data_IF_904090529617
#
_entry.id   IF_904090529617
#
_cell.length_a   1.000
_cell.length_b   1.000
_cell.length_c   1.000
_cell.angle_alpha   90.00
_cell.angle_beta   90.00
_cell.angle_gamma   90.00
#
_symmetry.space_group_name_H-M   'P 1'
#
loop_
_entity.id
_entity.type
_entity.pdbx_description
1 polymer ?
#
# COMPACT_ATOMS: atom_id res chain seq x y z
N UNK A 1 -11.40 11.99 14.76
CA UNK A 1 -12.41 11.15 14.83
C UNK A 1 -12.51 9.49 14.92
N UNK A 2 -12.60 9.01 16.27
CA UNK A 2 -12.33 7.32 16.16
C UNK A 2 -14.06 7.55 15.73
N UNK A 3 -14.36 6.29 14.68
CA UNK A 3 -15.52 5.63 13.86
C UNK A 3 -15.99 4.37 14.73
N UNK A 4 -15.32 4.09 15.19
CA UNK A 4 -15.58 2.58 16.02
C UNK A 4 -15.21 2.72 17.36
N UNK A 5 -15.36 3.30 18.27
CA UNK A 5 -14.38 3.25 19.79
C UNK A 5 -14.56 2.23 20.40
N UNK A 6 -15.55 1.08 20.22
CA UNK A 6 -15.55 -0.48 20.89
C UNK A 6 -14.14 -1.08 20.41
N UNK A 7 -14.23 -1.45 18.77
CA UNK A 7 -13.34 -1.86 18.07
C UNK A 7 -11.73 -1.17 18.27
N UNK A 8 -11.41 0.33 17.93
CA UNK A 8 -10.85 0.59 18.02
C UNK A 8 -10.07 1.70 18.75
N UNK A 9 -10.35 1.15 20.03
CA UNK A 9 -10.38 1.35 21.57
C UNK A 9 -9.85 0.47 22.44
N UNK A 10 -10.10 -0.69 22.01
CA UNK A 10 -10.39 -1.99 22.81
C UNK A 10 -8.95 -2.16 23.61
N UNK A 11 -9.07 -2.31 24.79
CA UNK A 11 -8.00 -2.81 25.67
C UNK A 11 -7.25 -4.22 25.13
N UNK A 12 -5.83 -4.03 25.15
CA UNK A 12 -5.04 -5.22 24.00
C UNK A 12 -5.53 -6.40 24.82
N UNK A 13 -5.84 -6.92 26.38
CA UNK A 13 -6.02 -8.00 27.03
C UNK A 13 -7.59 -8.50 25.93
N UNK A 14 -8.38 -7.53 25.85
CA UNK A 14 -9.73 -7.97 25.31
C UNK A 14 -9.77 -8.32 23.19
N UNK A 15 -8.70 -7.42 23.24
CA UNK A 15 -8.68 -7.56 21.32
C UNK A 15 -7.74 -8.50 21.76
N UNK A 16 -6.75 -9.29 22.18
CA UNK A 16 -6.51 -10.99 22.22
C UNK A 16 -7.27 -12.03 22.40
N UNK A 17 -8.31 -11.84 23.66
CA UNK A 17 -9.14 -12.68 23.32
C UNK A 17 -10.17 -12.85 21.93
N UNK A 18 -10.60 -11.79 22.05
CA UNK A 18 -11.54 -11.40 20.45
C UNK A 18 -10.54 -12.33 19.41
N UNK A 19 -9.51 -12.39 19.13
CA UNK A 19 -8.87 -12.61 18.24
C UNK A 19 -8.64 -13.93 18.31
N UNK A 20 -7.91 -14.12 19.40
CA UNK A 20 -8.23 -16.10 19.64
C UNK A 20 -8.93 -16.53 19.17
N UNK A 21 -10.56 -16.17 19.81
CA UNK A 21 -11.58 -16.75 19.05
C UNK A 21 -12.33 -16.40 17.58
N UNK A 22 -11.54 -15.43 17.07
CA UNK A 22 -12.25 -15.01 15.91
C UNK A 22 -10.91 -16.32 14.69
N UNK A 23 -10.00 -16.31 15.22
CA UNK A 23 -9.04 -17.26 15.21
C UNK A 23 -9.29 -18.67 14.81
N UNK A 24 -10.17 -19.17 15.68
CA UNK A 24 -10.30 -20.58 16.09
C UNK A 24 -11.46 -20.72 15.51
N UNK A 25 -12.50 -19.48 15.04
CA UNK A 25 -13.59 -20.10 14.21
C UNK A 25 -13.00 -19.98 12.44
N UNK A 26 -12.24 -18.98 12.34
CA UNK A 26 -11.81 -18.84 11.13
C UNK A 26 -11.11 -20.46 10.78
N UNK A 27 -9.99 -20.98 11.74
CA UNK A 27 -9.68 -22.45 11.45
C UNK A 27 -10.66 -23.44 11.07
N UNK A 28 -11.55 -23.27 12.11
CA UNK A 28 -12.65 -24.31 11.88
C UNK A 28 -13.49 -24.18 10.51
N UNK A 29 -13.69 -23.08 10.19
CA UNK A 29 -14.87 -22.55 9.16
C UNK A 29 -14.05 -22.82 7.56
N UNK A 30 -12.57 -23.14 8.02
CA UNK A 30 -11.81 -23.06 6.64
C UNK A 30 -11.47 -24.58 6.27
N UNK A 31 -11.16 -25.53 7.62
CA UNK A 31 -11.58 -26.99 7.32
C UNK A 31 -12.70 -27.18 6.85
N UNK A 32 -13.59 -26.60 7.64
CA UNK A 32 -15.37 -27.32 7.10
C UNK A 32 -15.28 -27.07 4.92
N UNK A 33 -15.02 -25.62 4.76
CA UNK A 33 -15.35 -24.84 3.62
C UNK A 33 -14.25 -25.15 2.34
N UNK A 34 -13.58 -25.26 3.04
CA UNK A 34 -12.37 -25.11 1.57
C UNK A 34 -11.20 -26.44 1.96
N UNK A 35 -11.51 -27.23 0.56
CA UNK A 35 -11.10 -28.46 0.36
C UNK A 35 -9.26 -28.31 0.34
N UNK A 36 -8.63 -26.93 -0.68
CA UNK A 36 -7.44 -26.41 -0.22
C UNK A 36 -6.67 -26.82 1.28
N UNK A 37 -7.82 -25.59 1.98
CA UNK A 37 -6.97 -25.18 3.40
C UNK A 37 -7.24 -26.90 4.39
N UNK A 38 -8.28 -27.38 4.23
CA UNK A 38 -8.62 -28.89 4.66
C UNK A 38 -7.45 -29.98 4.53
N UNK A 39 -6.60 -29.56 3.16
CA UNK A 39 -5.24 -30.43 3.01
C UNK A 39 -4.42 -29.64 3.85
N UNK A 40 -3.65 -28.44 3.86
CA UNK A 40 -2.98 -27.98 4.43
C UNK A 40 -3.30 -28.20 5.97
N UNK A 41 -4.27 -27.69 6.99
CA UNK A 41 -4.62 -28.08 8.14
C UNK A 41 -4.39 -29.42 8.46
N UNK A 42 -4.51 -30.26 7.83
CA UNK A 42 -4.48 -31.99 7.68
C UNK A 42 -2.83 -32.19 8.11
N UNK A 43 -2.20 -31.78 6.72
CA UNK A 43 -0.89 -31.78 6.69
C UNK A 43 0.11 -30.98 7.95
N UNK A 44 -0.29 -30.14 8.42
CA UNK A 44 0.14 -29.19 9.92
C UNK A 44 -0.25 -30.06 10.75
N UNK A 45 -1.62 -30.98 10.58
CA UNK A 45 -1.33 -31.63 11.99
C UNK A 45 -2.48 -30.89 12.96
N UNK A 46 -3.00 -29.94 12.67
CA UNK A 46 -3.62 -28.77 13.67
C UNK A 46 -5.02 -28.73 13.33
N UNK A 47 -5.51 -28.73 14.35
CA UNK A 47 -7.14 -27.83 14.40
C UNK A 47 -7.60 -27.05 15.12
N UNK A 48 -8.80 -25.97 15.24
CA UNK A 48 -9.21 -25.23 15.87
C UNK A 48 -9.16 -25.73 17.32
N UNK A 49 -9.68 -26.09 17.65
CA UNK A 49 -9.20 -26.65 19.61
C UNK A 49 -8.22 -26.23 19.86
N UNK A 50 -6.76 -26.75 19.10
CA UNK A 50 -5.54 -27.19 19.48
C UNK A 50 -4.84 -24.95 19.94
N UNK A 51 -5.53 -24.42 18.85
CA UNK A 51 -5.45 -22.73 19.12
C UNK A 51 -5.74 -21.98 20.81
N UNK A 52 -4.93 -21.97 21.76
CA UNK A 52 -4.86 -21.61 22.44
C UNK A 52 -4.59 -19.70 23.42
N UNK A 53 -3.85 -19.73 21.93
CA UNK A 53 -3.30 -18.02 22.09
C UNK A 53 -2.91 -17.66 20.63
N UNK A 54 -2.29 -16.54 20.40
CA UNK A 54 -2.15 -15.72 19.08
C UNK A 54 -0.64 -16.32 18.82
N UNK A 55 0.09 -16.96 19.75
CA UNK A 55 1.52 -17.53 19.45
C UNK A 55 1.49 -18.81 18.66
N UNK A 56 0.08 -19.97 18.91
CA UNK A 56 0.12 -20.63 18.05
C UNK A 56 -0.04 -20.72 16.30
N UNK A 57 -0.45 -19.44 16.59
CA UNK A 57 -0.29 -18.78 14.92
C UNK A 57 0.64 -19.71 14.14
N UNK A 58 2.43 -19.91 14.72
CA UNK A 58 3.39 -20.19 14.17
C UNK A 58 3.35 -21.92 14.00
N UNK A 59 2.21 -22.61 14.13
CA UNK A 59 1.99 -23.79 13.87
C UNK A 59 1.13 -24.13 12.68
N UNK A 60 0.16 -22.88 12.61
CA UNK A 60 -0.45 -22.79 11.40
C UNK A 60 -0.01 -22.46 9.82
N UNK A 61 -0.01 -23.38 8.81
CA UNK A 61 0.75 -22.89 7.91
C UNK A 61 0.54 -22.01 6.97
N UNK A 62 1.66 -21.32 6.13
CA UNK A 62 1.22 -19.98 4.85
C UNK A 62 0.37 -20.43 3.76
N UNK A 63 -0.45 -19.03 3.89
CA UNK A 63 -0.74 -19.10 2.56
C UNK A 63 0.17 -18.42 1.60
N UNK A 64 0.77 -18.84 0.42
CA UNK A 64 1.08 -18.02 -0.82
C UNK A 64 0.16 -17.84 -2.07
N UNK A 65 0.79 -16.87 -2.91
CA UNK A 65 0.46 -16.03 -3.99
C UNK A 65 0.36 -17.82 -5.12
N UNK A 66 1.16 -18.66 -5.16
CA UNK A 66 1.06 -19.93 -5.74
C UNK A 66 -0.01 -20.78 -4.67
N UNK A 67 -0.57 -20.53 -4.16
CA UNK A 67 -1.50 -21.23 -3.41
C UNK A 67 -2.68 -21.01 -4.35
N UNK A 68 -2.99 -19.34 -4.25
CA UNK A 68 -3.99 -18.62 -5.30
C UNK A 68 -4.06 -18.83 -6.50
N UNK A 69 -3.17 -18.98 -7.52
CA UNK A 69 -3.14 -19.59 -8.53
C UNK A 69 -3.32 -21.25 -9.08
N UNK A 70 -2.75 -21.85 -8.52
CA UNK A 70 -3.13 -23.57 -8.29
C UNK A 70 -4.59 -23.32 -7.87
N UNK A 71 -5.62 -23.02 -7.45
CA UNK A 71 -6.54 -23.13 -6.92
C UNK A 71 -7.46 -21.81 -7.91
N UNK A 72 -7.29 -21.12 -9.04
CA UNK A 72 -7.82 -20.36 -9.82
C UNK A 72 -8.74 -20.73 -10.49
N UNK A 73 -10.46 -20.68 -10.87
CA UNK A 73 -10.68 -19.45 -10.57
C UNK A 73 -10.84 -19.02 -9.14
N UNK A 74 -11.70 -20.07 -8.31
CA UNK A 74 -12.71 -20.31 -7.17
C UNK A 74 -12.38 -20.76 -6.51
N UNK A 75 -11.02 -21.94 -6.21
CA UNK A 75 -10.78 -23.21 -5.70
C UNK A 75 -10.62 -22.79 -4.14
N UNK A 76 -10.32 -21.94 -3.62
CA UNK A 76 -10.01 -21.25 -2.31
C UNK A 76 -11.20 -20.52 -1.87
N UNK A 77 -12.15 -20.30 -2.50
CA UNK A 77 -13.37 -19.71 -2.11
C UNK A 77 -14.15 -20.43 -0.80
N UNK A 78 -14.66 -19.80 -0.16
CA UNK A 78 -15.10 -20.97 1.14
C UNK A 78 -16.85 -20.84 1.20
N UNK A 79 -17.38 -20.15 -0.13
CA UNK A 79 -18.79 -19.99 0.15
C UNK A 79 -19.02 -20.58 -1.60
N UNK A 80 -20.38 -21.15 -1.75
CA UNK A 80 -20.97 -21.13 -3.24
C UNK A 80 -21.11 -19.68 -3.77
N UNK A 81 -20.16 -19.82 -5.40
CA UNK A 81 -20.74 -18.05 -5.88
C UNK A 81 -21.82 -17.48 -5.84
N UNK A 82 -23.29 -18.38 -5.84
CA UNK A 82 -24.49 -17.71 -5.18
C UNK A 82 -24.54 -16.65 -4.06
N UNK A 83 -23.17 -16.78 -3.25
CA UNK A 83 -23.67 -15.91 -1.81
C UNK A 83 -21.99 -14.84 -1.88
N UNK A 84 -21.88 -14.90 -3.35
CA UNK A 84 -20.51 -13.96 -3.76
C UNK A 84 -21.24 -13.05 -4.50
N UNK A 85 -21.16 -11.17 -4.44
CA UNK A 85 -21.82 -10.37 -4.79
C UNK A 85 -20.81 -9.94 -5.45
N UNK A 86 -19.81 -9.77 -5.36
CA UNK A 86 -18.48 -9.58 -6.32
C UNK A 86 -17.29 -9.93 -6.57
N UNK A 87 -16.73 -9.73 -7.66
CA UNK A 87 -15.28 -10.46 -8.13
C UNK A 87 -14.54 -9.36 -7.90
N UNK A 88 -13.14 -9.30 -7.95
CA UNK A 88 -12.22 -8.93 -8.31
C UNK A 88 -10.88 -9.38 -8.96
N UNK A 89 -10.25 -9.09 -10.06
CA UNK A 89 -9.04 -9.39 -10.38
C UNK A 89 -7.89 -9.05 -10.57
N UNK A 90 -6.78 -9.11 -10.82
CA UNK A 90 -5.40 -8.54 -11.09
C UNK A 90 -5.16 -8.39 -12.71
N UNK A 91 -4.23 -7.42 -12.43
CA UNK A 91 -4.54 -7.28 -14.16
C UNK A 91 -3.39 -8.31 -15.21
N UNK A 92 -3.32 -9.39 -14.35
CA UNK A 92 -2.48 -10.94 -14.85
C UNK A 92 -1.34 -10.59 -16.32
N UNK A 93 -0.40 -10.15 -15.90
CA UNK A 93 0.42 -10.11 -17.08
C UNK A 93 1.68 -11.13 -18.22
N UNK A 94 1.81 -12.39 -16.78
CA UNK A 94 2.32 -13.19 -17.63
C UNK A 94 1.74 -14.50 -17.12
N UNK A 95 0.90 -14.56 -16.63
CA UNK A 95 -0.20 -15.67 -16.00
C UNK A 95 -1.17 -15.70 -15.49
N UNK A 96 -2.32 -17.05 -15.09
CA UNK A 96 -3.35 -16.62 -14.26
C UNK A 96 -4.06 -15.82 -13.54
N UNK A 97 -4.33 -14.33 -13.61
CA UNK A 97 -4.64 -13.46 -12.29
C UNK A 97 -5.37 -14.00 -10.59
N UNK A 98 -4.64 -13.46 -9.87
CA UNK A 98 -5.40 -13.66 -8.59
C UNK A 98 -6.90 -13.00 -8.75
N UNK A 99 -7.87 -13.79 -8.57
CA UNK A 99 -9.11 -14.05 -8.22
C UNK A 99 -9.48 -13.68 -6.58
N UNK A 100 -10.41 -12.58 -6.21
CA UNK A 100 -10.85 -12.54 -4.66
C UNK A 100 -12.31 -11.96 -5.24
N UNK A 101 -13.41 -12.93 -4.01
CA UNK A 101 -14.26 -12.83 -4.22
C UNK A 101 -14.88 -12.03 -2.88
N UNK A 102 -16.10 -11.70 -3.04
CA UNK A 102 -16.50 -10.96 -1.49
C UNK A 102 -17.99 -11.43 -1.61
N UNK A 103 -18.68 -11.89 -0.21
CA UNK A 103 -20.35 -11.59 0.54
C UNK A 103 -20.52 -10.46 0.56
N UNK A 104 -22.02 -10.17 0.77
CA UNK A 104 -22.18 -8.67 1.06
C UNK A 104 -21.78 -8.45 2.18
N UNK A 105 -21.48 -9.25 3.50
CA UNK A 105 -20.89 -9.22 4.84
C UNK A 105 -18.96 -8.81 4.36
N UNK A 106 -18.75 -9.16 3.50
CA UNK A 106 -17.19 -8.59 3.24
C UNK A 106 -17.02 -7.32 2.63
N UNK A 107 -18.80 -6.87 1.91
CA UNK A 107 -18.60 -5.39 0.94
C UNK A 107 -18.78 -4.54 2.18
N UNK A 108 -19.44 -4.97 3.17
CA UNK A 108 -19.83 -4.33 4.55
C UNK A 108 -18.40 -4.04 5.31
N UNK A 109 -18.21 -5.24 5.77
CA UNK A 109 -16.36 -5.00 6.47
C UNK A 109 -15.75 -4.29 5.69
N UNK A 110 -15.43 -4.38 4.19
CA UNK A 110 -14.52 -3.74 3.70
C UNK A 110 -14.84 -2.13 3.53
N UNK A 111 -16.34 -1.65 3.40
CA UNK A 111 -17.03 -0.53 4.17
C UNK A 111 -16.80 0.10 5.28
N UNK A 112 -16.65 -0.82 6.22
CA UNK A 112 -16.31 -0.18 7.81
C UNK A 112 -14.63 -0.45 7.75
N UNK A 113 -13.64 -0.64 7.18
CA UNK A 113 -12.48 -0.49 7.20
C UNK A 113 -12.20 0.44 6.72
N UNK A 114 -12.59 1.29 5.73
CA UNK A 114 -12.68 2.56 4.97
C UNK A 114 -13.30 3.91 5.66
N UNK A 115 -14.48 3.40 6.33
CA UNK A 115 -14.60 4.61 6.65
C UNK A 115 -14.34 5.09 8.45
N UNK A 116 -12.86 4.00 8.77
CA UNK A 116 -12.13 4.26 9.94
C UNK A 116 -11.00 4.94 9.56
N UNK A 117 -10.77 4.57 7.94
CA UNK A 117 -9.67 5.16 7.46
C UNK A 117 -9.75 6.57 7.44
N UNK A 118 -10.91 6.99 6.57
CA UNK A 118 -11.20 8.13 6.28
C UNK A 118 -11.36 9.17 7.56
N UNK A 119 -11.97 8.33 8.57
CA UNK A 119 -12.11 9.17 10.17
C UNK A 119 -10.91 9.67 10.35
N UNK A 120 -9.70 8.89 10.12
CA UNK A 120 -8.88 8.72 10.38
C UNK A 120 -8.17 10.17 9.93
N UNK A 121 -8.39 9.96 8.88
CA UNK A 121 -7.99 11.34 7.80
C UNK A 121 -9.11 12.33 8.44
N UNK A 122 -9.53 12.41 9.16
CA UNK A 122 -10.62 13.82 9.78
C UNK A 122 -12.00 13.95 9.05
N UNK A 123 -11.79 13.17 7.76
CA UNK A 123 -13.39 13.10 7.17
C UNK A 123 -14.57 12.92 7.87
N UNK A 124 -15.65 13.63 7.69
CA UNK A 124 -17.32 13.53 8.01
C UNK A 124 -18.20 13.81 7.45
N UNK A 125 -19.26 13.52 7.53
CA UNK A 125 -20.49 13.87 7.02
C UNK A 125 -20.77 14.99 5.73
N UNK A 126 -20.05 15.59 6.43
CA UNK A 126 -19.49 17.34 5.74
C UNK A 126 -18.84 17.26 5.07
N UNK A 127 -17.75 16.33 4.79
CA UNK A 127 -17.25 16.60 3.77
C UNK A 127 -17.42 16.08 2.18
N UNK A 128 -16.50 16.57 1.19
CA UNK A 128 -16.80 15.94 -0.02
C UNK A 128 -15.16 15.23 -0.40
N UNK A 129 -15.68 14.25 -0.76
CA UNK A 129 -14.40 13.08 -1.09
C UNK A 129 -14.30 12.55 -2.50
N UNK A 130 -13.10 13.37 -3.00
CA UNK A 130 -12.97 13.04 -4.26
C UNK A 130 -11.89 11.84 -4.71
N UNK A 131 -12.71 10.97 -5.15
CA UNK A 131 -12.00 9.77 -5.61
C UNK A 131 -11.37 9.56 -6.88
N UNK A 132 -10.10 9.60 -6.81
CA UNK A 132 -9.39 9.57 -8.52
C UNK A 132 -8.16 8.25 -8.43
N UNK A 133 -8.90 7.30 -7.27
CA UNK A 133 -8.68 6.08 -7.79
C UNK A 133 -8.78 5.41 -8.65
N UNK A 134 -8.42 4.53 -9.91
CA UNK A 134 -9.08 3.64 -10.51
C UNK A 134 -10.71 2.56 -9.95
N UNK A 135 -11.39 3.11 -10.57
CA UNK A 135 -12.49 2.23 -10.35
C UNK A 135 -12.51 0.63 -11.85
N UNK A 136 -13.66 0.07 -11.40
CA UNK A 136 -13.42 -1.34 -12.67
C UNK A 136 -13.17 -2.56 -11.59
N UNK A 137 -11.90 -3.04 -12.05
CA UNK A 137 -11.51 -4.47 -11.54
C UNK A 137 -10.56 -3.73 -10.04
N UNK A 138 -10.31 -2.67 -10.08
CA UNK A 138 -9.15 -2.14 -9.03
C UNK A 138 -10.31 -1.83 -8.10
N UNK A 139 -10.16 -2.13 -6.86
CA UNK A 139 -10.21 -2.05 -5.74
C UNK A 139 -10.45 -0.78 -5.32
N UNK A 140 -9.12 -0.25 -5.19
CA UNK A 140 -8.84 1.53 -4.82
C UNK A 140 -10.62 2.32 -4.86
N UNK A 141 -10.79 2.55 -5.92
CA UNK A 141 -11.82 3.32 -6.19
C UNK A 141 -13.29 2.74 -5.43
N UNK A 142 -14.05 1.68 -5.74
CA UNK A 142 -15.03 1.19 -4.96
C UNK A 142 -14.52 0.94 -3.12
N UNK A 143 -13.44 0.89 -2.91
CA UNK A 143 -13.13 0.77 -1.60
C UNK A 143 -13.62 2.24 -0.72
N UNK A 144 -12.47 3.16 -1.39
CA UNK A 144 -12.98 4.64 -0.87
C UNK A 144 -14.51 5.00 -1.29
N UNK A 145 -14.88 4.98 -2.36
CA UNK A 145 -16.40 5.07 -2.67
C UNK A 145 -17.36 4.65 -0.99
N UNK A 146 -17.22 3.19 -0.79
CA UNK A 146 -17.93 2.55 0.17
C UNK A 146 -18.05 3.29 1.62
N UNK A 147 -16.42 3.45 2.41
CA UNK A 147 -16.57 4.16 2.56
C UNK A 147 -16.51 5.30 2.97
N UNK A 148 -16.82 6.00 2.29
CA UNK A 148 -17.20 7.38 2.17
C UNK A 148 -18.99 7.69 2.22
N UNK A 149 -19.44 6.96 1.80
CA UNK A 149 -20.89 6.63 1.56
C UNK A 149 -21.38 6.68 2.99
N UNK A 150 -20.28 5.08 3.35
CA UNK A 150 -20.62 4.35 4.74
C UNK A 150 -20.63 5.58 5.72
N UNK A 151 -19.93 6.21 5.94
CA UNK A 151 -19.33 8.02 6.59
C UNK A 151 -20.82 8.93 6.02
N UNK A 152 -21.47 8.47 5.62
CA UNK A 152 -22.83 10.03 5.10
C UNK A 152 -21.83 11.28 4.53
N UNK A 153 -20.74 11.00 3.73
CA UNK A 153 -19.80 11.81 2.87
C UNK A 153 -20.47 12.50 1.62
N UNK A 154 -20.30 13.13 1.20
CA UNK A 154 -20.50 13.33 -0.10
C UNK A 154 -19.10 12.47 -1.26
N UNK A 155 -19.36 11.60 -2.32
CA UNK A 155 -18.13 11.55 -3.19
C UNK A 155 -18.58 11.87 -4.54
N UNK A 156 -17.21 12.37 -4.96
CA UNK A 156 -17.20 12.20 -6.55
C UNK A 156 -16.44 11.00 -6.85
N UNK A 157 -16.65 10.43 -7.35
CA UNK A 157 -16.62 9.36 -8.20
C UNK A 157 -15.71 9.38 -9.58
N UNK A 158 -14.60 10.36 -9.90
CA UNK A 158 -13.79 10.64 -10.72
C UNK A 158 -13.19 10.10 -11.79
N UNK A 159 -12.52 8.63 -10.77
CA UNK A 159 -11.45 8.25 -11.22
C UNK A 159 -10.12 8.78 -11.56
N UNK A 160 -9.12 8.13 -12.23
CA UNK A 160 -7.93 8.84 -12.30
C UNK A 160 -8.01 9.22 -13.93
N UNK A 161 -6.57 10.16 -14.34
CA UNK A 161 -7.15 10.64 -15.21
C UNK A 161 -7.77 12.19 -15.59
N UNK A 162 -7.41 12.81 -17.21
CA UNK A 162 -7.92 13.79 -17.37
C UNK A 162 -7.93 14.93 -15.78
N UNK A 163 -6.34 15.65 -15.44
CA UNK A 163 -6.00 16.08 -14.47
C UNK A 163 -6.68 17.19 -14.73
N UNK A 164 -6.71 18.14 -15.40
CA UNK A 164 -7.47 18.93 -15.63
C UNK A 164 -8.67 18.90 -14.86
N UNK A 165 -9.39 18.63 -16.02
CA UNK A 165 -10.69 18.51 -15.25
C UNK A 165 -10.56 17.74 -13.44
N UNK A 166 -9.85 17.31 -13.46
CA UNK A 166 -10.01 16.71 -11.60
C UNK A 166 -9.81 18.06 -11.40
N UNK A 167 -8.78 18.76 -11.64
CA UNK A 167 -8.58 20.10 -10.77
C UNK A 167 -9.73 20.97 -10.61
N UNK A 168 -10.38 21.19 -11.69
CA UNK A 168 -11.71 22.00 -11.78
C UNK A 168 -12.66 21.75 -11.26
N UNK A 169 -13.29 20.50 -11.16
CA UNK A 169 -13.91 19.80 -10.34
C UNK A 169 -13.40 20.37 -8.92
N UNK A 170 -12.65 19.81 -8.07
CA UNK A 170 -11.97 19.97 -6.86
C UNK A 170 -12.44 21.32 -6.33
N UNK A 171 -11.70 21.99 -7.55
CA UNK A 171 -12.33 23.92 -7.26
C UNK A 171 -13.68 24.08 -7.02
N UNK A 172 -14.23 23.56 -8.35
CA UNK A 172 -15.84 24.27 -8.48
C UNK A 172 -16.59 23.23 -7.29
N UNK A 173 -16.52 21.74 -7.09
CA UNK A 173 -17.45 21.01 -6.23
C UNK A 173 -16.88 21.27 -4.53
N UNK A 174 -15.92 22.00 -4.75
CA UNK A 174 -15.13 22.20 -3.43
C UNK A 174 -15.13 20.62 -2.36
N UNK A 175 -14.16 20.16 -3.23
CA UNK A 175 -13.22 18.44 -2.68
C UNK A 175 -12.79 19.23 -1.38
N UNK A 176 -12.86 17.92 0.01
CA UNK A 176 -11.97 18.39 1.06
C UNK A 176 -11.23 17.37 1.34
N UNK A 177 -11.37 15.68 0.99
CA UNK A 177 -10.48 14.70 0.89
C UNK A 177 -10.03 14.20 -0.90
N UNK A 178 -8.87 14.45 -1.05
CA UNK A 178 -8.22 13.69 -2.06
C UNK A 178 -7.69 12.30 -1.78
N UNK A 179 -8.17 11.46 -2.41
CA UNK A 179 -8.29 9.44 -2.63
C UNK A 179 -7.75 9.20 -3.88
N UNK A 180 -6.19 9.21 -3.47
CA UNK A 180 -5.19 8.25 -5.26
C UNK A 180 -4.21 8.16 -4.75
N UNK A 181 -3.44 7.88 -5.57
CA UNK A 181 -1.78 7.41 -5.45
C UNK A 181 -1.34 8.80 -5.14
N UNK A 182 0.32 8.61 -4.39
CA UNK A 182 1.07 9.78 -4.78
C UNK A 182 1.26 10.23 -5.40
N UNK A 183 1.85 9.40 -6.17
CA UNK A 183 2.57 9.79 -7.82
C UNK A 183 1.31 10.59 -8.52
N UNK A 184 -0.24 9.86 -8.61
CA UNK A 184 -1.17 10.95 -9.07
C UNK A 184 -1.00 12.27 -8.64
N UNK A 185 -1.11 12.66 -7.21
CA UNK A 185 -0.62 13.68 -6.20
C UNK A 185 -0.10 14.49 -6.74
N UNK A 186 0.99 14.22 -7.01
CA UNK A 186 2.18 15.24 -7.41
C UNK A 186 2.11 15.60 -8.88
N UNK A 187 1.48 14.72 -9.70
CA UNK A 187 1.19 15.10 -11.03
C UNK A 187 -0.17 16.29 -11.06
N UNK A 188 -1.18 16.41 -10.20
CA UNK A 188 -2.17 17.03 -10.22
C UNK A 188 -1.04 18.25 -9.40
N UNK A 189 -0.66 18.43 -8.75
CA UNK A 189 -0.13 19.70 -8.22
C UNK A 189 0.48 20.08 -9.11
N UNK A 190 1.83 19.22 -10.03
CA UNK A 190 2.23 19.96 -11.69
C UNK A 190 1.22 20.27 -12.39
N UNK A 191 -0.11 20.09 -12.39
CA UNK A 191 -0.85 20.71 -13.35
C UNK A 191 -1.58 21.58 -12.91
N UNK A 192 -1.66 22.05 -11.53
CA UNK A 192 -2.76 23.19 -10.65
C UNK A 192 -1.38 24.43 -11.08
N UNK A 193 -0.21 24.08 -10.92
CA UNK A 193 0.81 25.11 -11.40
C UNK A 193 1.01 25.73 -12.90
N UNK A 194 0.60 24.74 -13.68
CA UNK A 194 0.14 24.77 -15.41
C UNK A 194 -0.69 25.46 -15.83
N UNK A 195 -1.72 25.40 -15.12
CA UNK A 195 -3.18 25.95 -14.84
C UNK A 195 -3.39 27.37 -14.02
N UNK A 196 -2.21 27.51 -13.41
CA UNK A 196 -1.87 28.75 -12.45
C UNK A 196 -3.41 28.88 -11.27
N UNK A 197 -3.44 27.37 -10.89
CA UNK A 197 -4.52 27.31 -10.14
C UNK A 197 -3.33 26.98 -8.81
N UNK A 198 -3.45 27.64 -7.46
CA UNK A 198 -3.14 27.81 -6.33
C UNK A 198 -3.69 26.58 -5.02
N UNK A 199 -2.96 26.62 -3.83
CA UNK A 199 -3.46 24.91 -2.56
C UNK A 199 -4.91 26.16 -2.59
N UNK A 200 -4.83 27.65 -2.32
CA UNK A 200 -5.66 27.92 -1.51
C UNK A 200 -7.14 28.65 -1.83
N UNK A 201 -7.07 28.12 -3.36
CA UNK A 201 -8.16 27.95 -4.30
C UNK A 201 -9.14 27.16 -3.94
N UNK A 202 -8.32 25.69 -3.71
CA UNK A 202 -8.99 24.39 -3.43
C UNK A 202 -9.47 24.29 -1.40
N UNK A 203 -10.66 23.52 -1.73
CA UNK A 203 -11.00 23.26 -0.19
C UNK A 203 -10.25 22.00 0.68
N UNK A 204 -9.00 21.26 0.30
CA UNK A 204 -8.31 19.81 0.78
C UNK A 204 -7.82 20.25 1.82
N UNK A 205 -8.45 19.47 2.95
CA UNK A 205 -7.68 19.45 4.12
C UNK A 205 -6.70 17.75 4.21
N UNK A 206 -7.03 16.99 3.81
CA UNK A 206 -6.57 15.74 4.14
C UNK A 206 -6.57 14.98 2.44
N UNK A 207 -5.59 14.34 2.47
CA UNK A 207 -5.18 13.28 1.48
C UNK A 207 -5.02 11.86 1.59
N UNK A 208 -5.78 10.99 1.31
CA UNK A 208 -5.41 9.05 1.62
C UNK A 208 -4.40 8.65 0.87
N UNK A 209 -3.23 8.22 0.36
CA UNK A 209 -2.85 8.21 -0.68
C UNK A 209 -1.83 6.80 -0.33
N UNK A 210 -2.14 5.68 -1.06
CA UNK A 210 -1.81 4.24 -1.15
C UNK A 210 -1.50 3.76 -2.21
N UNK A 211 -1.55 2.42 -2.57
CA UNK A 211 -1.62 1.32 -3.45
C UNK A 211 0.16 1.53 -4.38
N UNK A 212 1.17 1.97 -3.73
CA UNK A 212 2.71 1.96 -3.90
C UNK A 212 3.44 2.78 -2.76
N UNK A 213 4.47 2.15 -2.69
CA UNK A 213 5.54 2.68 -1.47
C UNK A 213 5.73 3.80 -2.03
N UNK A 214 5.95 5.17 -0.84
CA UNK A 214 6.32 6.08 -0.80
C UNK A 214 7.20 6.74 0.25
N UNK A 215 8.38 7.88 0.31
CA UNK A 215 8.84 8.24 0.96
C UNK A 215 8.28 9.46 2.02
N UNK A 216 8.69 9.76 3.29
CA UNK A 216 8.49 10.85 4.08
C UNK A 216 8.89 12.51 3.34
N UNK A 217 9.74 11.97 2.54
CA UNK A 217 10.05 12.81 1.60
C UNK A 217 9.01 13.32 0.75
N UNK A 218 8.59 12.47 -0.20
CA UNK A 218 7.60 12.49 -1.10
C UNK A 218 6.03 13.25 -0.13
N UNK A 219 5.99 12.76 0.99
CA UNK A 219 4.52 13.21 1.98
C UNK A 219 5.08 14.69 1.76
N UNK A 220 6.65 15.11 2.41
CA UNK A 220 6.32 16.65 2.58
C UNK A 220 5.94 17.48 1.50
N UNK A 221 6.48 16.76 0.35
CA UNK A 221 6.37 17.41 -0.69
C UNK A 221 4.75 17.72 -1.69
N UNK A 222 3.53 16.35 -1.75
CA UNK A 222 2.61 16.98 -1.53
C UNK A 222 1.59 17.02 -0.63
N UNK A 223 2.28 17.29 0.61
CA UNK A 223 1.48 18.61 1.41
C UNK A 223 1.81 19.95 1.38
N UNK A 224 3.29 20.01 1.59
CA UNK A 224 3.56 21.86 0.39
C UNK A 224 2.95 21.97 -0.80
N UNK A 225 2.70 21.17 -1.96
CA UNK A 225 2.14 21.60 -3.26
C UNK A 225 0.65 21.70 -3.15
N UNK A 226 0.35 20.78 -2.58
CA UNK A 226 -1.06 20.63 -2.74
C UNK A 226 -1.90 21.24 -0.55
N UNK A 227 -1.23 21.97 -0.04
CA UNK A 227 -1.67 22.66 0.96
C UNK A 227 -2.76 21.25 1.95
N UNK A 228 -2.24 20.27 1.98
CA UNK A 228 -3.24 19.45 2.87
C UNK A 228 -2.60 18.33 3.76
N UNK A 229 -2.76 17.95 4.53
CA UNK A 229 -2.37 16.65 5.31
C UNK A 229 -2.28 15.36 4.69
N UNK A 230 -1.26 14.68 4.26
CA UNK A 230 -1.15 13.32 3.81
C UNK A 230 -0.87 12.33 4.45
N UNK A 231 -1.84 11.36 4.27
CA UNK A 231 -2.11 10.04 4.87
C UNK A 231 -1.57 8.78 4.28
N UNK A 232 -0.62 7.97 4.55
CA UNK A 232 -1.17 6.49 4.23
C UNK A 232 -1.97 5.38 4.61
N UNK A 233 -2.29 4.68 3.53
CA UNK A 233 -3.28 3.63 3.51
C UNK A 233 -2.71 2.33 3.10
N UNK A 234 -3.25 1.25 3.69
CA UNK A 234 -2.27 -0.05 3.13
C UNK A 234 -3.55 -0.65 2.80
N UNK A 235 -3.78 -1.50 1.68
CA UNK A 235 -4.38 -2.80 1.62
C UNK A 235 -4.08 -4.24 -0.03
N UNK A 236 -4.49 -4.61 0.38
CA UNK A 236 -4.02 -5.57 -0.63
C UNK A 236 -5.44 -6.53 -0.70
N UNK A 237 -5.91 -6.87 -2.36
CA UNK A 237 -6.95 -7.13 -2.69
C UNK A 237 -7.20 -8.80 -2.10
N UNK A 238 -6.43 -9.20 -2.27
CA UNK A 238 -6.52 -10.91 -1.24
C UNK A 238 -6.78 -10.80 -0.20
N UNK A 239 -6.56 -9.35 0.73
CA UNK A 239 -7.20 -9.26 2.19
C UNK A 239 -8.53 -8.68 1.45
N UNK A 240 -8.77 -7.45 1.87
CA UNK A 240 -10.25 -7.17 0.96
C UNK A 240 -10.18 -5.50 0.32
N UNK A 241 -8.86 -5.28 -0.54
CA UNK A 241 -8.78 -3.79 -0.90
C UNK A 241 -8.00 -3.06 0.47
N UNK A 242 -8.31 -1.46 -0.39
CA UNK A 242 -7.82 -0.34 0.42
C UNK A 242 -8.31 -0.68 1.88
N UNK A 243 -7.73 0.14 3.16
CA UNK A 243 -8.24 -0.05 4.60
C UNK A 243 -7.57 -0.78 5.10
N UNK A 244 -7.06 -1.94 4.96
CA UNK A 244 -6.63 -3.28 5.78
C UNK A 244 -5.46 -2.42 6.88
N UNK A 245 -4.71 -1.25 6.49
CA UNK A 245 -4.25 -0.31 7.82
C UNK A 245 -4.58 1.12 7.75
N UNK A 246 -4.08 2.31 8.02
CA UNK A 246 -4.33 3.28 7.49
C UNK A 246 -3.95 4.24 8.88
N UNK A 247 -3.05 5.28 8.28
CA UNK A 247 -2.48 6.59 9.11
C UNK A 247 -3.52 7.41 9.75
N UNK A 248 -3.26 7.90 11.29
CA UNK A 248 -4.19 8.92 12.05
C UNK A 248 -3.49 10.28 11.16
N UNK A 249 -3.92 11.52 11.70
CA UNK A 249 -3.63 12.55 11.80
C UNK A 249 -2.09 12.97 12.57
N UNK A 250 -1.87 11.83 13.36
CA UNK A 250 -0.44 11.93 14.16
C UNK A 250 0.55 11.39 13.15
N UNK A 251 0.75 10.74 12.03
CA UNK A 251 1.48 10.34 10.90
C UNK A 251 2.69 9.24 11.30
N UNK A 252 2.27 8.53 12.33
CA UNK A 252 2.98 7.63 13.65
C UNK A 252 2.65 6.21 13.37
N UNK A 253 2.77 6.02 12.05
CA UNK A 253 2.56 4.38 11.63
C UNK A 253 1.01 4.27 11.06
N UNK A 254 1.04 2.95 10.18
CA UNK A 254 -0.27 2.88 10.02
C UNK A 254 -1.16 1.78 11.04
N UNK A 255 -2.10 2.27 11.81
CA UNK A 255 -3.45 1.29 12.41
C UNK A 255 -3.80 0.34 12.01
N UNK A 256 -3.68 -1.03 11.81
CA UNK A 256 -4.10 -2.20 10.78
C UNK A 256 -5.67 -2.20 12.06
N UNK A 257 -6.52 -2.95 10.92
CA UNK A 257 -8.02 -2.37 11.58
C UNK A 257 -7.85 -4.63 11.79
N UNK A 258 -7.40 -4.66 13.01
CA UNK A 258 -6.47 -5.35 13.66
C UNK A 258 -7.87 -6.32 14.39
N UNK A 259 -8.93 -6.30 14.79
CA UNK A 259 -9.67 -6.84 15.01
C UNK A 259 -10.46 -7.93 13.89
N UNK A 260 -10.49 -7.06 12.52
CA UNK A 260 -10.89 -8.37 11.37
C UNK A 260 -9.01 -8.55 10.25
N UNK A 261 -8.36 -8.01 10.82
CA UNK A 261 -6.86 -8.39 9.70
C UNK A 261 -5.75 -8.89 10.92
N UNK A 262 -5.61 -9.93 11.36
CA UNK A 262 -4.30 -10.23 12.38
C UNK A 262 -2.63 -9.95 11.51
N UNK A 263 -2.09 -9.21 11.99
CA UNK A 263 -0.70 -8.50 11.32
C UNK A 263 0.15 -9.95 12.13
N UNK A 264 0.93 -10.26 11.64
CA UNK A 264 2.63 -10.78 12.07
C UNK A 264 3.64 -10.41 11.39
N UNK A 265 4.77 -10.11 11.82
CA UNK A 265 6.38 -10.13 11.41
C UNK A 265 6.89 -11.20 11.35
N UNK A 266 7.64 -11.78 10.39
CA UNK A 266 7.84 -12.89 10.28
C UNK A 266 9.07 -12.97 9.63
N UNK A 267 10.44 -13.84 9.58
CA UNK A 267 11.43 -14.13 8.92
C UNK A 267 11.45 -14.63 7.45
N UNK A 268 11.85 -13.88 6.21
CA UNK A 268 11.50 -14.33 5.09
C UNK A 268 11.44 -15.87 5.35
N UNK A 269 12.95 -15.96 5.35
CA UNK A 269 13.90 -17.45 4.57
C UNK A 269 12.92 -18.55 6.14
N UNK A 270 13.19 -17.90 7.11
CA UNK A 270 12.59 -19.00 7.72
C UNK A 270 11.27 -19.28 8.47
N UNK A 271 10.28 -18.19 8.10
CA UNK A 271 9.08 -18.13 8.44
C UNK A 271 8.88 -18.11 10.02
N UNK A 272 10.25 -17.95 10.72
CA UNK A 272 9.42 -17.73 12.06
C UNK A 272 8.74 -16.59 12.40
N UNK A 273 8.13 -16.06 13.55
CA UNK A 273 7.98 -15.09 14.27
C UNK A 273 9.24 -13.86 14.55
N UNK A 274 8.88 -12.57 14.34
CA UNK A 274 9.99 -11.91 14.57
C UNK A 274 9.63 -11.57 15.75
N UNK A 275 10.03 -10.55 16.93
CA UNK A 275 9.95 -9.77 17.65
C UNK A 275 9.17 -8.30 17.51
N UNK A 276 8.50 -7.69 18.43
CA UNK A 276 8.01 -6.64 17.88
C UNK A 276 9.18 -5.47 17.45
N UNK A 277 8.78 -5.09 16.59
CA UNK A 277 9.37 -3.59 16.18
C UNK A 277 10.98 -4.24 15.30
N UNK A 278 10.98 -5.63 15.24
CA UNK A 278 11.78 -6.12 13.90
C UNK A 278 11.25 -6.00 12.65
N UNK A 279 12.35 -5.63 11.91
CA UNK A 279 11.96 -5.67 10.36
C UNK A 279 11.84 -7.07 9.79
N UNK A 280 10.72 -7.18 8.83
CA UNK A 280 10.56 -8.61 8.16
C UNK A 280 9.69 -8.66 7.56
N UNK A 281 9.25 -9.50 6.84
CA UNK A 281 7.75 -9.83 6.12
C UNK A 281 6.66 -9.88 7.14
N UNK A 282 5.49 -8.84 6.42
CA UNK A 282 4.42 -8.70 6.90
C UNK A 282 3.51 -10.03 6.35
N UNK A 283 2.68 -10.21 7.05
CA UNK A 283 1.59 -11.33 7.30
C UNK A 283 -0.01 -11.48 7.53
N UNK A 284 -0.66 -11.75 6.92
CA UNK A 284 -2.16 -11.76 7.44
C UNK A 284 -2.96 -12.74 7.52
N UNK A 285 -3.77 -12.60 8.73
CA UNK A 285 -4.72 -13.28 8.84
C UNK A 285 -6.12 -12.67 8.88
N UNK A 286 -7.51 -13.09 8.07
CA UNK A 286 -8.50 -12.31 7.72
C UNK A 286 -9.27 -13.51 8.70
N UNK A 287 -9.67 -12.44 9.88
CA UNK A 287 -10.32 -13.22 10.84
C UNK A 287 -11.72 -13.22 10.55
N UNK A 288 -12.62 -12.77 9.86
CA UNK A 288 -14.05 -12.18 9.68
C UNK A 288 -14.30 -12.10 8.20
N UNK A 289 -13.46 -12.40 7.13
CA UNK A 289 -13.90 -12.23 5.85
C UNK A 289 -14.31 -13.85 5.19
N UNK A 290 -15.71 -13.70 4.63
CA UNK A 290 -16.27 -15.01 4.32
C UNK A 290 -16.07 -15.56 3.03
N UNK A 291 -15.81 -14.95 1.51
CA UNK A 291 -15.99 -15.65 0.20
C UNK A 291 -14.23 -16.27 0.73
N UNK A 292 -13.57 -14.85 1.02
CA UNK A 292 -12.02 -15.92 0.57
C UNK A 292 -10.97 -15.44 1.83
N UNK A 293 -11.35 -15.76 3.07
CA UNK A 293 -10.64 -15.59 3.68
C UNK A 293 -8.82 -16.36 3.73
N UNK A 294 -8.20 -15.53 4.15
CA UNK A 294 -6.81 -16.08 4.16
C UNK A 294 -5.95 -16.11 5.64
N UNK A 295 -5.62 -17.44 5.58
CA UNK A 295 -4.58 -17.82 6.87
C UNK A 295 -3.43 -17.80 6.75
N UNK A 296 -2.75 -17.05 7.37
CA UNK A 296 -1.36 -16.89 7.71
C UNK A 296 -0.80 -16.31 6.01
N UNK A 297 -1.11 -15.09 5.23
CA UNK A 297 -0.97 -14.52 3.85
C UNK A 297 0.22 -13.96 3.87
N UNK A 298 1.29 -14.64 3.05
CA UNK A 298 2.50 -13.62 2.80
C UNK A 298 2.20 -13.15 1.68
N UNK A 299 2.44 -11.32 2.34
CA UNK A 299 2.07 -10.63 1.38
C UNK A 299 3.66 -10.54 0.57
N UNK A 300 4.72 -10.84 0.69
CA UNK A 300 5.58 -10.30 0.41
C UNK A 300 6.48 -8.73 0.58
N UNK A 301 5.49 -7.86 1.53
CA UNK A 301 5.87 -6.81 1.78
C UNK A 301 6.97 -6.86 2.89
N UNK A 302 7.54 -5.47 3.56
CA UNK A 302 8.37 -5.49 3.99
C UNK A 302 8.59 -4.19 5.38
N UNK A 303 7.86 -4.47 6.42
CA UNK A 303 7.78 -3.73 7.25
C UNK A 303 7.85 -4.13 8.85
N UNK A 304 7.11 -3.30 9.78
CA UNK A 304 7.38 -3.67 11.32
C UNK A 304 5.87 -3.55 12.06
N UNK A 305 5.88 -4.06 13.27
CA UNK A 305 4.96 -3.53 13.88
C UNK A 305 4.45 -3.17 15.64
N UNK A 306 4.27 -2.09 15.99
CA UNK A 306 4.51 -1.09 16.69
C UNK A 306 3.13 -1.45 17.55
N UNK A 307 3.50 -2.11 18.52
CA UNK A 307 2.39 -1.90 20.07
C UNK A 307 2.08 -1.06 20.97
N UNK A 308 0.89 -0.36 21.35
CA UNK A 308 0.24 0.51 22.38
C UNK A 308 -0.09 1.70 22.22
N UNK A 309 -0.69 2.48 23.02
CA UNK A 309 -1.70 3.39 22.59
C UNK A 309 -1.05 4.20 21.83
N UNK A 310 -1.46 4.82 20.78
CA UNK A 310 -1.63 5.92 20.04
C UNK A 310 -1.79 7.15 20.66
N UNK A 311 -1.05 8.10 19.85
CA UNK A 311 -1.75 9.81 20.55
C UNK A 311 -3.05 10.14 20.57
N UNK A 312 -3.80 9.15 19.04
CA UNK A 312 -5.56 9.82 18.83
C UNK A 312 -6.09 9.11 19.43
N UNK A 313 -5.52 8.07 21.07
CA UNK A 313 -6.76 7.31 21.70
C UNK A 313 -6.89 5.67 21.10
N UNK A 314 -6.14 5.46 20.13
CA UNK A 314 -6.66 4.03 19.25
C UNK A 314 -5.48 3.29 20.13
N UNK A 315 -5.64 2.08 19.86
CA UNK A 315 -4.76 1.25 20.69
C UNK A 315 -4.66 0.02 19.47
N UNK A 316 -4.73 -0.25 18.38
CA UNK A 316 -4.37 -0.56 17.50
C UNK A 316 -3.43 -0.96 16.81
N UNK A 317 -2.88 -2.31 16.87
CA UNK A 317 -1.18 -2.79 16.27
C UNK A 317 -1.46 -1.46 15.10
N UNK A 318 0.19 -0.88 15.02
CA UNK A 318 0.58 0.23 13.95
C UNK A 318 1.55 -0.47 13.45
N UNK A 319 1.56 -1.17 11.99
CA UNK A 319 2.64 -1.20 11.25
C UNK A 319 3.21 0.38 10.55
N UNK A 320 4.88 -0.17 10.47
CA UNK A 320 5.37 0.92 9.65
C UNK A 320 5.04 1.20 8.22
N UNK A 321 4.88 1.69 7.67
CA UNK A 321 5.70 2.04 6.16
C UNK A 321 6.16 1.16 5.59
N UNK A 322 5.64 0.53 4.21
CA UNK A 322 5.75 -0.79 3.54
C UNK A 322 7.58 -0.18 3.10
N UNK A 323 8.43 -0.70 3.35
CA UNK A 323 9.99 -0.40 3.09
C UNK A 323 10.41 -1.06 1.65
N UNK A 324 9.49 -1.86 1.02
CA UNK A 324 9.92 -2.90 0.00
C UNK A 324 9.12 -3.95 -0.26
N UNK A 325 9.46 -5.18 -1.20
CA UNK A 325 8.92 -6.24 -0.86
C UNK A 325 10.15 -7.26 -1.23
N UNK A 326 9.93 -8.41 -0.68
CA UNK A 326 11.05 -9.17 -1.10
C UNK A 326 11.15 -10.34 -2.30
N UNK A 327 9.77 -10.22 -3.66
CA UNK A 327 9.70 -10.35 -4.87
C UNK A 327 9.97 -9.28 -5.26
N UNK A 328 10.28 -7.90 -5.07
CA UNK A 328 10.20 -6.48 -6.43
C UNK A 328 11.92 -6.11 -5.69
N UNK A 329 12.40 -6.86 -4.61
CA UNK A 329 13.80 -6.80 -4.59
C UNK A 329 14.87 -7.04 -5.40
N UNK A 330 15.52 -5.85 -5.99
CA UNK A 330 16.37 -6.23 -7.63
C UNK A 330 17.99 -6.43 -6.71
N UNK A 331 17.98 -7.74 -7.07
CA UNK A 331 19.51 -7.93 -6.92
C UNK A 331 20.24 -7.90 -7.58
N UNK A 332 21.18 -6.43 -7.88
CA UNK A 332 22.40 -6.12 -8.50
C UNK A 332 23.50 -5.97 -7.85
N UNK A 333 24.39 -7.47 -8.65
CA UNK A 333 26.16 -7.66 -8.62
C UNK A 333 26.27 -8.10 -6.94
N UNK A 334 24.98 -9.04 -6.28
CA UNK A 334 24.97 -9.83 -5.11
C UNK A 334 24.39 -8.85 -4.02
N UNK A 335 23.62 -7.50 -4.19
CA UNK A 335 23.43 -6.78 -3.41
C UNK A 335 21.66 -6.51 -3.38
N UNK A 336 21.05 -6.35 -2.52
CA UNK A 336 19.44 -6.24 -1.94
C UNK A 336 19.39 -4.90 -2.43
N UNK A 337 18.38 -4.53 -3.49
CA UNK A 337 18.30 -2.86 -3.67
C UNK A 337 16.42 -3.01 -3.56
N UNK A 338 16.05 -2.07 -2.48
CA UNK A 338 14.68 -1.58 -2.52
C UNK A 338 14.39 -0.33 -3.26
N UNK A 339 14.03 -0.15 -4.68
CA UNK A 339 13.22 0.86 -5.60
C UNK A 339 13.29 2.28 -4.43
N UNK A 340 12.25 2.08 -3.10
CA UNK A 340 12.11 2.90 -1.85
C UNK A 340 13.14 3.36 -1.55
N UNK A 341 14.26 2.89 -0.82
CA UNK A 341 15.90 3.36 -1.00
C UNK A 341 16.49 4.61 -1.57
N UNK A 342 16.61 4.25 -3.14
CA UNK A 342 16.79 5.18 -3.71
C UNK A 342 15.91 6.41 -3.87
N UNK A 343 14.54 6.66 -3.58
CA UNK A 343 13.27 7.34 -3.47
C UNK A 343 13.92 8.52 -2.11
N UNK A 344 14.64 7.82 -1.29
CA UNK A 344 14.59 8.41 -0.33
C UNK A 344 15.78 9.33 -0.21
N UNK A 345 16.97 8.46 -0.35
CA UNK A 345 18.06 9.61 -0.97
C UNK A 345 17.66 10.65 -2.25
N UNK A 346 17.02 10.78 -2.86
CA UNK A 346 16.51 11.46 -3.99
C UNK A 346 15.92 12.73 -3.34
N UNK A 347 14.63 12.01 -2.69
CA UNK A 347 13.63 13.60 -1.70
C UNK A 347 14.57 13.89 -0.53
N UNK A 348 15.84 13.66 -0.24
CA UNK A 348 16.98 14.52 1.01
C UNK A 348 17.65 15.38 0.40
N UNK A 349 17.95 15.19 -1.33
CA UNK A 349 18.78 15.92 -1.97
C UNK A 349 18.08 17.01 -2.37
N UNK A 350 18.61 18.47 -2.03
CA UNK A 350 18.02 19.56 -2.53
C UNK A 350 18.36 19.45 -3.98
N UNK A 351 17.55 20.22 -4.90
CA UNK A 351 17.58 20.58 -6.64
C UNK A 351 17.49 19.08 -7.49
N UNK A 352 16.83 18.18 -6.99
CA UNK A 352 15.72 17.17 -7.26
C UNK A 352 14.56 17.17 -7.23
N UNK A 353 13.82 16.44 -8.23
CA UNK A 353 12.49 16.60 -8.77
C UNK A 353 12.04 14.92 -8.15
N UNK A 354 10.62 14.41 -7.32
CA UNK A 354 10.01 13.65 -7.33
C UNK A 354 9.94 12.59 -8.31
N UNK A 355 10.27 12.92 -9.74
CA UNK A 355 10.06 11.91 -10.32
C UNK A 355 11.76 11.29 -11.11
N UNK A 356 11.49 10.19 -10.98
CA UNK A 356 12.76 9.13 -10.94
C UNK A 356 12.68 7.85 -11.93
N UNK A 357 12.82 7.38 -12.54
CA UNK A 357 13.36 5.40 -13.15
C UNK A 357 14.81 5.31 -12.69
N UNK A 358 14.51 4.30 -12.31
CA UNK A 358 15.30 3.27 -12.28
C UNK A 358 15.96 1.72 -13.38
N UNK A 359 17.00 2.33 -14.62
CA UNK A 359 16.89 1.31 -15.60
C UNK A 359 17.72 0.33 -14.83
N UNK A 360 17.86 -0.42 -15.16
CA UNK A 360 18.12 -2.04 -15.06
C UNK A 360 18.95 -2.31 -16.34
N UNK A 361 20.25 -2.55 -16.43
CA UNK A 361 20.68 -3.24 -18.18
C UNK A 361 21.59 -4.17 -17.63
N UNK A 362 21.89 -5.00 -18.29
CA UNK A 362 23.51 -6.34 -18.40
C UNK A 362 23.79 -5.79 -19.67
N UNK A 363 25.29 -5.79 -19.05
CA UNK A 363 26.79 -5.61 -20.37
C UNK A 363 27.65 -6.29 -20.00
N UNK A 364 27.70 -6.66 -21.11
CA UNK A 364 28.33 -8.40 -20.52
C UNK A 364 27.97 -9.37 -19.61
N UNK A 365 28.83 -9.80 -18.63
CA UNK A 365 28.49 -10.42 -17.52
C UNK A 365 28.23 -9.32 -16.12
N UNK A 366 27.90 -8.18 -16.08
CA UNK A 366 28.03 -7.79 -15.20
C UNK A 366 26.58 -6.90 -15.90
N UNK A 367 24.93 -6.95 -14.26
CA UNK A 367 24.72 -5.85 -14.04
C UNK A 367 24.74 -4.52 -13.77
N UNK A 368 24.08 -3.58 -14.66
CA UNK A 368 24.12 -2.56 -14.25
C UNK A 368 23.15 -1.91 -13.98
N UNK A 369 22.96 -0.94 -13.14
CA UNK A 369 21.68 0.27 -12.74
C UNK A 369 22.43 1.82 -13.18
N UNK A 370 21.20 2.23 -13.16
CA UNK A 370 21.67 3.88 -13.91
C UNK A 370 19.73 4.02 -13.33
N UNK A 371 20.36 5.16 -12.49
CA UNK A 371 19.27 6.14 -12.13
C UNK A 371 18.57 7.26 -12.75
N UNK A 372 17.77 7.78 -13.30
CA UNK A 372 16.99 8.65 -14.17
C UNK A 372 16.64 9.91 -13.43
N UNK A 373 17.16 11.18 -12.90
CA UNK A 373 16.31 11.92 -11.90
C UNK A 373 16.12 13.03 -12.46
N UNK A 374 14.98 13.40 -12.65
CA UNK A 374 14.92 15.26 -13.49
C UNK A 374 14.91 15.92 -12.51
N UNK A 375 15.58 16.78 -13.20
CA UNK A 375 15.94 18.16 -11.83
C UNK A 375 15.35 19.38 -12.66
N UNK A 376 15.26 20.49 -12.09
CA UNK A 376 14.45 21.93 -12.23
C UNK A 376 14.86 22.70 -13.75
N UNK A 377 13.96 22.97 -14.01
CA UNK A 377 14.68 24.03 -15.50
C UNK A 377 15.42 25.05 -15.18
N UNK A 378 15.99 25.70 -13.81
CA UNK A 378 16.65 26.64 -13.53
C UNK A 378 17.93 25.65 -13.83
N UNK A 379 18.36 24.30 -13.82
CA UNK A 379 19.75 24.23 -13.69
C UNK A 379 20.26 23.91 -15.05
N UNK A 380 19.23 24.03 -16.38
CA UNK A 380 20.09 24.00 -17.43
C UNK A 380 20.15 24.83 -18.23
N UNK A 381 20.20 26.08 -17.32
CA UNK A 381 20.01 27.20 -17.79
C UNK A 381 21.77 28.17 -18.09
N UNK A 382 22.38 27.39 -17.29
CA UNK A 382 23.78 27.88 -17.60
C UNK A 382 25.20 27.27 -16.55
N UNK A 383 24.98 26.01 -16.14
CA UNK A 383 25.75 25.74 -15.19
C UNK A 383 26.26 24.02 -15.06
N UNK A 384 26.54 23.80 -16.43
CA UNK A 384 27.20 21.99 -16.49
C UNK A 384 28.02 21.58 -15.20
N UNK A 385 29.01 22.18 -14.54
CA UNK A 385 29.51 22.29 -13.11
C UNK A 385 28.56 21.88 -12.22
N UNK A 386 26.98 22.25 -12.20
CA UNK A 386 26.06 22.37 -10.82
C UNK A 386 25.29 20.86 -11.49
N UNK A 387 25.13 20.68 -12.42
CA UNK A 387 24.81 18.99 -12.88
C UNK A 387 25.44 18.43 -12.47
N UNK A 388 26.84 18.32 -13.16
CA UNK A 388 28.11 17.11 -12.69
C UNK A 388 27.99 16.97 -10.94
N UNK A 389 28.30 18.27 -10.57
CA UNK A 389 28.32 18.61 -9.05
C UNK A 389 26.89 17.62 -8.32
N UNK A 390 25.50 17.81 -8.98
CA UNK A 390 24.18 17.42 -8.77
C UNK A 390 24.65 15.84 -8.31
N UNK A 391 24.84 15.27 -9.80
CA UNK A 391 25.16 13.94 -10.51
C UNK A 391 26.17 13.13 -9.66
N UNK A 392 27.56 14.16 -9.02
CA UNK A 392 28.59 13.49 -8.30
C UNK A 392 27.82 13.02 -6.80
N UNK A 393 27.24 14.08 -6.11
CA UNK A 393 26.51 13.84 -4.86
C UNK A 393 24.94 12.89 -4.59
N UNK A 394 24.33 13.25 -5.68
CA UNK A 394 23.02 11.86 -6.03
C UNK A 394 24.07 10.28 -5.56
N UNK A 395 24.77 10.32 -6.50
CA UNK A 395 25.58 8.89 -6.74
C UNK A 395 26.30 8.40 -5.83
N UNK A 396 27.03 9.35 -4.89
CA UNK A 396 27.62 9.51 -3.50
C UNK A 396 26.85 8.55 -2.30
N UNK A 397 25.41 10.07 -2.41
CA UNK A 397 24.46 9.42 -1.34
C UNK A 397 24.11 7.83 -2.06
N UNK A 398 23.72 7.66 -2.72
CA UNK A 398 23.15 6.21 -3.19
C UNK A 398 24.18 5.20 -2.87
N UNK A 399 25.19 5.40 -3.01
CA UNK A 399 26.57 4.61 -2.83
C UNK A 399 26.60 4.01 -1.46
N UNK A 400 26.26 5.15 -0.44
CA UNK A 400 26.39 5.48 0.68
C UNK A 400 25.31 4.55 1.70
N UNK A 401 24.38 4.87 0.61
CA UNK A 401 22.83 3.81 1.44
C UNK A 401 22.65 3.11 1.05
N UNK A 402 23.08 2.26 -0.59
CA UNK A 402 23.24 0.94 -0.95
C UNK A 402 24.32 -0.10 -0.74
N UNK A 403 25.68 0.87 -0.56
CA UNK A 403 27.14 0.16 -0.61
C UNK A 403 26.98 -0.38 -2.26
N UNK A 404 26.49 0.09 -3.49
CA UNK A 404 26.93 -0.12 -4.06
C UNK A 404 26.72 1.16 -5.66
N UNK A 405 27.95 1.24 -6.43
CA UNK A 405 28.08 2.24 -6.84
C UNK A 405 27.12 2.02 -7.92
N UNK A 406 26.32 3.14 -8.36
CA UNK A 406 25.02 3.22 -9.70
C UNK A 406 25.58 4.29 -10.71
N UNK A 407 25.27 4.30 -12.25
CA UNK A 407 25.21 5.69 -12.96
C UNK A 407 23.79 6.06 -12.47
N UNK A 408 24.27 7.89 -13.06
CA UNK A 408 23.07 9.06 -12.40
C UNK A 408 22.90 9.74 -13.49
N UNK A 409 22.00 9.32 -14.46
CA UNK A 409 21.40 10.60 -15.65
C UNK A 409 20.67 11.45 -14.85
N UNK A 410 21.58 12.69 -15.52
CA UNK A 410 19.85 13.99 -14.86
C UNK A 410 19.54 13.81 -16.75
N UNK A 411 18.19 14.42 -16.21
CA UNK A 411 16.92 14.21 -17.52
C UNK A 411 16.40 15.37 -17.59
N UNK A 412 16.15 16.17 -18.92
CA UNK A 412 14.88 16.92 -18.58
C UNK A 412 13.33 17.04 -18.12
N UNK A 413 12.85 17.64 -17.44
CA UNK A 413 11.50 17.80 -17.06
C UNK A 413 10.64 16.70 -17.66
N UNK A 414 9.83 16.70 -17.33
CA UNK A 414 8.77 15.34 -18.10
C UNK A 414 9.58 14.60 -19.01
N UNK A 415 10.46 14.08 -19.11
CA UNK A 415 11.37 13.56 -20.24
C UNK A 415 10.35 11.91 -19.02
N UNK A 416 10.45 11.84 -17.65
CA UNK A 416 10.04 10.90 -16.96
C UNK A 416 7.95 9.98 -17.34
N UNK A 417 8.18 9.27 -17.84
CA UNK A 417 6.31 9.34 -18.33
C UNK A 417 5.77 9.82 -16.65
N UNK A 418 4.49 10.71 -16.67
CA UNK A 418 3.54 10.64 -15.70
C UNK A 418 2.73 9.31 -15.65
N UNK A 419 2.47 8.86 -14.29
CA UNK A 419 1.38 7.32 -14.17
C UNK A 419 0.07 8.55 -13.64
N UNK A 420 -0.95 7.98 -14.10
CA UNK A 420 -2.49 8.30 -13.70
C UNK A 420 -2.74 7.07 -12.86
N UNK A 421 -2.14 6.41 -12.45
CA UNK A 421 -1.70 5.10 -11.02
C UNK A 421 -0.71 4.46 -10.40
N UNK A 422 -0.63 3.41 -10.35
CA UNK A 422 1.02 3.16 -9.71
C UNK A 422 2.06 3.60 -10.65
N UNK A 423 2.98 4.21 -10.17
CA UNK A 423 4.27 4.36 -11.33
C UNK A 423 4.69 3.47 -11.64
N UNK A 424 5.26 3.37 -12.52
CA UNK A 424 6.66 2.26 -12.64
C UNK A 424 8.07 3.08 -12.74
N UNK A 425 8.30 3.02 -11.71
CA UNK A 425 10.00 3.52 -11.51
C UNK A 425 10.79 2.61 -12.10
N UNK A 426 11.00 1.09 -11.86
CA UNK A 426 11.61 0.01 -12.44
C UNK A 426 11.25 -0.44 -13.96
N UNK A 427 12.59 -0.52 -14.59
CA UNK A 427 12.53 -0.56 -16.23
C UNK A 427 13.42 -1.45 -15.94
N UNK A 428 13.32 -2.94 -16.36
CA UNK A 428 14.21 -4.11 -15.96
C UNK A 428 14.60 -4.25 -17.73
N UNK A 429 15.82 -3.85 -18.43
CA UNK A 429 15.63 -4.55 -19.18
C UNK A 429 16.63 -5.70 -19.51
N UNK A 430 17.11 -6.45 -18.17
CA UNK A 430 17.87 -7.71 -18.59
C UNK A 430 17.11 -8.55 -19.36
N UNK A 431 15.51 -8.94 -19.24
CA UNK A 431 15.32 -9.80 -19.88
C UNK A 431 14.85 -9.47 -21.46
N UNK A 432 14.92 -8.55 -21.92
CA UNK A 432 14.28 -7.81 -23.28
C UNK A 432 16.14 -8.60 -24.06
N UNK A 433 16.93 -8.56 -23.52
CA UNK A 433 18.79 -8.58 -24.24
C UNK A 433 18.53 -10.22 -24.17
N UNK A 434 17.65 -11.27 -23.60
CA UNK A 434 17.47 -12.75 -23.51
C UNK A 434 16.80 -13.26 -25.28
#
# INVERSE_FOLDING_TARGET
MIWNERYECMPQEERERLQVSRLRHLVDYLYRNSPAYRAKLEDAGVRALDIRSLNDLQYLPFTSKEDLRDNYPFGMFCVPMEQVVRVHSSSGTTGKPTVVGYTQEDVDLWSEAMARALTGAGATRHDVVHVAYGYGLFTGGLGAHYGAERIGASVIPISGGNTKRQIMIMKDFGSTILACTPSYALNIAEVMEEMGVSADELKLKAGVFGAEPWSEGMRREIEARLGLKALDIYGLSEIIGPGVACECEYQNGLHVVDDHFLPEIVDPETGKPLPPGAQGELVFTCLTKQALPLLRYRTHDISSLTYGKCQCGRTSVRMARVSGRTDDMLIIRGVNVFPSQIETVLMDLEGTQPHYLIVINRSGALDEMEVWVEVDERFFGDEIRQLEALSQRIRREIETVLGLSVRVRLVEPKTIERSEGKAKRVKDLRKEAS
#
